data_IF_238271727715
#
_entry.id   IF_238271727715
#
_cell.length_a   1.000
_cell.length_b   1.000
_cell.length_c   1.000
_cell.angle_alpha   90.00
_cell.angle_beta   90.00
_cell.angle_gamma   90.00
#
_symmetry.space_group_name_H-M   'P 1'
#
loop_
_entity.id
_entity.type
_entity.pdbx_description
1 polymer ?
#
# COMPACT_ATOMS: atom_id res chain seq x y z
N UNK A 1 20.35 16.35 -1.40
CA UNK A 1 21.55 15.08 -1.84
C UNK A 1 21.01 14.32 -2.88
N UNK A 2 20.05 13.98 -2.90
CA UNK A 2 19.72 12.33 -3.64
C UNK A 2 19.57 12.99 -5.58
N UNK A 3 18.87 14.84 -5.11
CA UNK A 3 19.14 15.02 -6.58
C UNK A 3 20.52 15.11 -6.91
N UNK A 4 21.21 15.88 -6.23
CA UNK A 4 22.72 16.03 -6.43
C UNK A 4 23.72 14.76 -6.95
N UNK A 5 23.12 13.73 -6.34
CA UNK A 5 23.99 11.98 -7.25
C UNK A 5 23.23 11.97 -8.47
N UNK A 6 22.18 12.44 -8.92
CA UNK A 6 21.63 12.33 -10.06
C UNK A 6 21.92 12.84 -11.23
N UNK A 7 22.13 14.32 -10.77
CA UNK A 7 22.76 14.90 -11.63
C UNK A 7 24.36 15.04 -12.10
N UNK A 8 25.01 14.49 -10.76
CA UNK A 8 26.40 13.89 -11.14
C UNK A 8 26.93 12.63 -11.74
N UNK A 9 26.11 12.22 -11.28
CA UNK A 9 25.86 10.31 -11.80
C UNK A 9 25.85 10.85 -13.50
N UNK A 10 24.77 11.59 -13.45
CA UNK A 10 24.06 11.89 -15.50
C UNK A 10 25.57 12.44 -16.09
N UNK A 11 26.06 13.44 -15.20
CA UNK A 11 26.96 14.45 -16.29
C UNK A 11 28.82 12.67 -16.06
N UNK A 12 28.94 12.84 -14.88
CA UNK A 12 30.12 11.79 -14.92
C UNK A 12 30.24 10.75 -15.94
N UNK A 13 28.79 9.79 -16.09
CA UNK A 13 28.54 8.35 -16.65
C UNK A 13 29.11 8.64 -17.83
N UNK A 14 29.35 7.25 -18.61
CA UNK A 14 29.90 7.41 -20.08
C UNK A 14 28.51 7.15 -20.98
N UNK A 15 28.53 8.06 -21.95
CA UNK A 15 27.63 8.11 -22.58
C UNK A 15 27.14 7.22 -23.47
N UNK A 16 26.71 5.79 -23.32
CA UNK A 16 27.16 5.25 -24.86
C UNK A 16 25.76 4.65 -25.33
N UNK A 17 25.02 5.35 -26.53
CA UNK A 17 23.81 4.94 -26.84
C UNK A 17 24.05 4.18 -28.07
N UNK A 18 23.04 2.46 -28.00
CA UNK A 18 22.85 2.13 -28.96
C UNK A 18 21.67 1.41 -29.26
N UNK A 19 21.14 1.12 -30.36
CA UNK A 19 19.41 1.14 -30.32
C UNK A 19 19.58 0.06 -29.48
N UNK A 20 19.81 -1.43 -29.58
CA UNK A 20 19.89 -2.45 -28.63
C UNK A 20 19.43 -2.52 -27.24
N UNK A 21 20.42 -1.31 -26.65
CA UNK A 21 19.86 -1.09 -24.95
C UNK A 21 19.02 0.17 -24.89
N UNK A 22 18.48 0.64 -25.99
CA UNK A 22 16.76 1.37 -26.05
C UNK A 22 15.70 0.43 -26.29
N UNK A 23 16.00 -0.73 -26.34
CA UNK A 23 15.19 -1.95 -26.56
C UNK A 23 14.24 -2.50 -25.19
N UNK A 24 13.51 -2.85 -24.73
CA UNK A 24 12.86 -3.46 -23.42
C UNK A 24 13.80 -5.06 -23.22
N UNK A 25 14.24 -5.57 -21.93
CA UNK A 25 14.80 -6.97 -21.76
C UNK A 25 13.68 -7.93 -22.35
N UNK A 26 14.15 -8.67 -23.07
CA UNK A 26 12.99 -10.03 -22.99
C UNK A 26 14.11 -11.29 -23.46
N UNK A 27 15.02 -11.19 -22.57
CA UNK A 27 15.65 -13.10 -23.33
C UNK A 27 16.51 -13.05 -24.37
N UNK A 28 16.70 -11.90 -25.29
CA UNK A 28 17.17 -11.81 -26.54
C UNK A 28 16.39 -12.00 -27.55
N UNK A 29 14.78 -12.53 -27.25
CA UNK A 29 13.60 -12.33 -28.41
C UNK A 29 12.78 -10.74 -28.58
N UNK A 30 12.51 -10.08 -29.75
CA UNK A 30 12.03 -9.02 -29.76
C UNK A 30 10.63 -9.28 -28.70
N UNK A 31 10.35 -7.70 -28.33
CA UNK A 31 9.49 -8.23 -27.27
C UNK A 31 8.10 -8.30 -27.98
N UNK A 32 7.37 -9.35 -27.28
CA UNK A 32 5.84 -9.50 -28.10
C UNK A 32 4.69 -9.66 -27.19
N UNK A 33 3.84 -9.32 -27.17
CA UNK A 33 2.50 -9.41 -26.22
C UNK A 33 2.19 -7.74 -26.60
N UNK A 34 0.63 -7.90 -25.74
CA UNK A 34 0.02 -6.78 -25.73
C UNK A 34 0.64 -6.07 -24.25
N UNK A 35 1.19 -4.95 -24.20
CA UNK A 35 1.21 -4.25 -22.95
C UNK A 35 0.54 -4.42 -21.81
N UNK A 36 -0.78 -4.45 -22.03
CA UNK A 36 -1.99 -3.75 -21.43
C UNK A 36 -2.85 -5.44 -21.21
N UNK A 37 -2.39 -6.25 -21.00
CA UNK A 37 -2.62 -7.57 -20.60
C UNK A 37 -3.43 -7.90 -19.23
N UNK A 38 -4.93 -8.88 -19.40
CA UNK A 38 -5.40 -8.23 -17.60
C UNK A 38 -4.57 -9.27 -16.76
N UNK A 39 -4.19 -8.02 -15.52
CA UNK A 39 -3.40 -8.81 -14.03
C UNK A 39 -4.66 -9.19 -13.54
N UNK A 40 -4.37 -10.28 -12.66
CA UNK A 40 -5.31 -10.78 -11.87
C UNK A 40 -6.40 -9.77 -11.21
N UNK A 41 -7.54 -9.94 -10.93
CA UNK A 41 -7.77 -9.11 -9.27
C UNK A 41 -7.94 -8.97 -8.68
N UNK A 42 -6.84 -10.48 -7.85
CA UNK A 42 -6.59 -10.23 -6.57
C UNK A 42 -5.64 -9.07 -6.56
N UNK A 43 -5.17 -8.13 -6.81
CA UNK A 43 -4.21 -7.00 -6.90
C UNK A 43 -5.33 -6.00 -6.07
N UNK A 44 -6.10 -6.01 -6.94
CA UNK A 44 -7.25 -4.81 -6.92
C UNK A 44 -7.72 -5.40 -5.36
N UNK A 45 -8.20 -6.65 -4.62
CA UNK A 45 -9.06 -6.57 -3.91
C UNK A 45 -7.91 -6.51 -2.34
N UNK A 46 -6.29 -5.97 -2.84
CA UNK A 46 -5.90 -5.95 -1.16
C UNK A 46 -5.36 -4.44 -1.47
N UNK A 47 -5.56 -4.02 -2.75
CA UNK A 47 -4.92 -2.39 -2.78
C UNK A 47 -6.36 -1.96 -1.73
N UNK A 48 -7.49 -2.76 -2.30
CA UNK A 48 -8.93 -1.42 -1.57
C UNK A 48 -8.89 -2.02 -0.55
N UNK A 49 -8.91 -3.16 0.34
CA UNK A 49 -8.36 -3.84 1.46
C UNK A 49 -7.28 -2.58 2.05
N UNK A 50 -6.34 -2.35 1.53
CA UNK A 50 -5.18 -1.60 1.89
C UNK A 50 -5.61 -0.02 2.41
N UNK A 51 -5.98 0.24 1.35
CA UNK A 51 -7.01 1.60 1.76
C UNK A 51 -8.10 1.62 2.66
N UNK A 52 -8.57 1.26 2.94
CA UNK A 52 -10.04 0.49 4.07
C UNK A 52 -8.88 0.87 5.40
N UNK A 53 -7.83 -0.42 5.47
CA UNK A 53 -7.23 -0.08 6.71
C UNK A 53 -6.18 0.80 6.84
N UNK A 54 -5.62 1.51 5.89
CA UNK A 54 -5.16 3.20 5.95
C UNK A 54 -6.14 3.88 6.62
N UNK A 55 -7.23 4.59 5.86
CA UNK A 55 -8.04 5.77 6.38
C UNK A 55 -8.17 5.34 8.22
N UNK A 56 -8.78 4.12 8.22
CA UNK A 56 -8.66 3.67 9.63
C UNK A 56 -7.95 3.86 10.37
N UNK A 57 -6.55 3.72 10.27
CA UNK A 57 -5.41 3.67 11.06
C UNK A 57 -5.17 5.32 11.29
N UNK A 58 -5.48 6.45 10.25
CA UNK A 58 -5.88 7.64 10.51
C UNK A 58 -6.50 8.13 11.69
N UNK A 59 -7.48 7.33 11.47
CA UNK A 59 -8.66 7.31 12.70
C UNK A 59 -7.94 7.17 14.46
N UNK A 60 -7.29 5.95 14.35
CA UNK A 60 -6.51 5.43 15.58
C UNK A 60 -5.51 6.57 16.09
N UNK A 61 -4.75 6.82 15.20
CA UNK A 61 -3.93 8.20 16.07
C UNK A 61 -4.21 9.48 16.69
N UNK A 62 -5.39 10.18 16.08
CA UNK A 62 -5.77 11.32 17.11
C UNK A 62 -6.63 10.99 18.56
N UNK A 63 -7.26 9.83 17.95
CA UNK A 63 -8.18 9.00 19.28
C UNK A 63 -7.34 8.42 20.34
N UNK A 64 -5.70 7.94 20.30
CA UNK A 64 -4.63 7.28 20.83
C UNK A 64 -4.01 8.69 21.92
N UNK A 65 -3.88 9.50 21.01
CA UNK A 65 -3.35 11.07 21.40
C UNK A 65 -4.13 11.83 22.61
N UNK A 66 -5.54 11.33 22.45
CA UNK A 66 -6.87 12.28 22.70
C UNK A 66 -7.32 11.25 24.21
N UNK A 67 -6.90 10.17 24.08
CA UNK A 67 -7.55 9.29 25.03
C UNK A 67 -7.48 9.65 26.25
N UNK A 68 -6.07 10.50 26.89
CA UNK A 68 -6.50 11.03 28.06
C UNK A 68 -6.38 12.38 28.24
N UNK A 69 -7.41 12.95 27.37
CA UNK A 69 -8.85 13.99 27.45
C UNK A 69 -9.60 13.74 27.86
N UNK A 70 -10.09 12.57 26.94
CA UNK A 70 -11.54 11.74 27.39
C UNK A 70 -11.27 11.76 28.44
N UNK A 71 -10.50 10.81 29.35
CA UNK A 71 -10.30 10.19 30.06
C UNK A 71 -10.97 11.16 31.55
N UNK A 72 -9.47 12.46 31.58
CA UNK A 72 -10.01 13.57 32.16
C UNK A 72 -11.35 13.96 32.57
N UNK A 73 -11.79 14.26 31.60
CA UNK A 73 -13.28 14.66 30.95
C UNK A 73 -14.78 13.36 31.58
N UNK A 74 -14.12 12.44 32.17
CA UNK A 74 -15.16 11.43 32.52
C UNK A 74 -15.64 10.22 31.28
N UNK A 75 -15.35 10.62 29.75
CA UNK A 75 -15.47 9.78 28.52
C UNK A 75 -14.63 8.79 28.40
N UNK A 76 -13.72 8.46 28.96
CA UNK A 76 -12.22 7.93 28.91
C UNK A 76 -13.11 6.26 28.42
N UNK A 77 -13.93 5.39 29.25
CA UNK A 77 -14.48 4.21 28.58
C UNK A 77 -15.40 4.18 27.63
N UNK A 78 -15.97 5.38 27.39
CA UNK A 78 -17.13 5.37 26.45
C UNK A 78 -16.22 5.86 24.96
N UNK A 79 -15.31 6.25 24.75
CA UNK A 79 -14.17 6.60 23.95
C UNK A 79 -13.00 5.20 23.46
N UNK A 80 -13.02 4.51 24.82
CA UNK A 80 -12.69 2.92 24.44
C UNK A 80 -13.24 1.81 23.95
N UNK A 81 -14.57 1.75 24.32
CA UNK A 81 -15.46 0.92 23.82
C UNK A 81 -15.99 1.40 22.24
N UNK A 82 -15.83 2.82 21.84
CA UNK A 82 -16.06 3.36 20.63
C UNK A 82 -14.68 2.40 19.89
N UNK A 83 -13.65 2.69 20.00
CA UNK A 83 -12.39 2.18 19.37
C UNK A 83 -12.56 1.03 19.36
N UNK A 84 -12.54 0.30 20.37
CA UNK A 84 -12.83 -1.05 20.67
C UNK A 84 -14.15 -1.77 19.36
N UNK A 85 -15.03 -1.43 19.35
CA UNK A 85 -16.01 -1.52 18.25
C UNK A 85 -15.54 -1.37 16.66
N UNK A 86 -15.13 0.18 16.58
CA UNK A 86 -13.92 0.49 15.32
C UNK A 86 -12.92 -0.93 14.94
N UNK A 87 -12.30 -0.94 15.32
CA UNK A 87 -11.29 -2.36 15.72
C UNK A 87 -11.83 -3.63 15.43
N UNK A 88 -12.95 -3.66 16.01
CA UNK A 88 -13.58 -5.35 15.58
C UNK A 88 -14.25 -5.52 14.30
N UNK A 89 -14.56 -4.15 13.67
CA UNK A 89 -15.37 -3.97 12.08
C UNK A 89 -14.19 -4.40 11.41
N UNK A 90 -12.85 -3.89 11.25
CA UNK A 90 -11.64 -4.51 10.11
C UNK A 90 -11.71 -5.64 10.94
N UNK A 91 -11.66 -6.41 12.09
CA UNK A 91 -10.71 -7.16 12.25
C UNK A 91 -12.37 -8.61 11.35
N UNK A 92 -13.73 -8.28 11.63
CA UNK A 92 -14.90 -8.91 10.96
C UNK A 92 -14.12 -8.66 9.62
N UNK A 93 -14.21 -7.95 8.78
CA UNK A 93 -13.90 -7.45 7.26
C UNK A 93 -12.76 -8.39 7.20
N UNK A 94 -11.80 -8.08 7.46
CA UNK A 94 -10.29 -9.29 7.52
C UNK A 94 -10.65 -10.47 7.56
N UNK A 95 -11.49 -11.01 8.76
CA UNK A 95 -11.89 -12.45 8.50
C UNK A 95 -12.61 -12.75 7.55
N UNK A 96 -13.73 -12.12 6.93
CA UNK A 96 -14.72 -12.51 5.63
C UNK A 96 -14.05 -12.57 4.53
N UNK A 97 -12.60 -11.53 4.36
CA UNK A 97 -11.74 -11.20 2.69
C UNK A 97 -11.12 -12.70 3.02
N UNK A 98 -10.74 -12.84 3.94
CA UNK A 98 -9.60 -13.95 4.74
C UNK A 98 -9.63 -15.72 4.43
N UNK A 99 -11.71 -15.61 4.97
CA UNK A 99 -12.51 -17.03 4.42
C UNK A 99 -13.09 -16.90 2.87
N UNK A 100 -12.95 -16.04 2.27
CA UNK A 100 -12.67 -16.25 0.95
C UNK A 100 -12.22 -16.27 0.26
N UNK A 101 -11.16 -16.77 0.36
CA UNK A 101 -9.59 -17.04 -0.29
C UNK A 101 -8.90 -15.68 -0.57
N UNK A 102 -9.61 -14.20 -0.84
CA UNK A 102 -9.27 -13.48 -1.54
C UNK A 102 -7.39 -12.79 -1.60
N UNK A 103 -6.82 -13.66 -0.34
CA UNK A 103 -5.33 -13.08 -0.11
C UNK A 103 -5.21 -14.74 -0.71
N UNK A 104 -5.62 -15.09 -1.16
CA UNK A 104 -4.65 -16.92 -1.56
C UNK A 104 -4.13 -16.67 -2.92
N UNK A 105 -2.63 -16.59 -2.74
CA UNK A 105 -1.58 -16.66 -4.11
C UNK A 105 -1.29 -18.06 -4.86
N UNK A 106 -1.95 -18.90 -4.56
CA UNK A 106 -1.90 -20.29 -4.97
C UNK A 106 -2.94 -19.85 -6.52
#
# INVERSE_FOLDING_TARGET
MCFAISILAGYLGPKRIFPIKETAFECGSPTTGDPHSRHSVKFYLVALLFIVFDIESVFIYPWGALLRDFAAQGLGWFAYLEMLSFMATLALGLVYVWRKGALEWS
#
